data_IF_789871366076
#
_entry.id   IF_789871366076
#
_cell.length_a   1.000
_cell.length_b   1.000
_cell.length_c   1.000
_cell.angle_alpha   90.00
_cell.angle_beta   90.00
_cell.angle_gamma   90.00
#
_symmetry.space_group_name_H-M   'P 1'
#
loop_
_entity.id
_entity.type
_entity.pdbx_description
1 polymer ?
#
# COMPACT_ATOMS: atom_id res chain seq x y z
N UNK A 1 -0.18 30.59 -13.62
CA UNK A 1 -1.50 29.89 -14.32
C UNK A 1 -0.56 28.85 -15.26
N UNK A 2 -0.95 27.79 -15.06
CA UNK A 2 -0.74 26.55 -16.08
C UNK A 2 0.91 25.89 -15.34
N UNK A 3 1.01 24.54 -15.08
CA UNK A 3 -0.21 22.89 -15.16
C UNK A 3 0.42 22.45 -13.97
N UNK A 4 -0.42 21.49 -13.31
CA UNK A 4 -0.24 20.47 -12.80
C UNK A 4 0.08 19.25 -13.92
N UNK A 5 1.24 19.49 -14.37
CA UNK A 5 1.78 18.19 -14.96
C UNK A 5 3.28 17.40 -13.77
N UNK A 6 2.22 15.98 -13.60
CA UNK A 6 3.71 15.07 -13.66
C UNK A 6 2.60 13.98 -13.13
N UNK A 7 1.37 13.52 -12.44
CA UNK A 7 1.12 12.51 -12.04
C UNK A 7 0.96 11.56 -13.59
N UNK A 8 0.07 12.21 -14.47
CA UNK A 8 -0.51 11.47 -15.41
C UNK A 8 0.77 11.23 -16.40
N UNK A 9 2.11 11.01 -16.19
CA UNK A 9 3.37 11.05 -16.52
C UNK A 9 3.58 9.31 -16.66
N UNK A 10 3.17 8.99 -15.01
CA UNK A 10 3.69 7.69 -14.67
C UNK A 10 3.08 6.91 -14.94
N UNK A 11 1.46 7.08 -15.57
CA UNK A 11 0.58 5.96 -16.21
C UNK A 11 1.03 6.13 -17.44
N UNK A 12 1.01 7.26 -18.16
CA UNK A 12 1.86 6.98 -19.90
C UNK A 12 2.73 6.47 -19.42
N UNK A 13 4.03 6.50 -18.47
CA UNK A 13 5.16 5.67 -19.31
C UNK A 13 5.13 4.26 -18.97
N UNK A 14 4.32 3.60 -18.57
CA UNK A 14 3.74 2.11 -18.34
C UNK A 14 2.72 1.93 -19.80
N UNK A 15 2.27 3.30 -20.22
CA UNK A 15 1.63 2.84 -21.31
C UNK A 15 2.28 2.92 -22.98
N UNK A 16 3.45 3.97 -22.91
CA UNK A 16 3.97 4.10 -24.00
C UNK A 16 5.03 3.16 -24.28
N UNK A 17 5.32 2.58 -23.60
CA UNK A 17 6.57 1.01 -23.66
C UNK A 17 5.78 0.33 -24.71
N UNK A 18 4.84 0.22 -24.68
CA UNK A 18 3.48 -0.75 -25.40
C UNK A 18 3.95 -0.26 -26.69
N UNK A 19 4.53 0.85 -27.72
CA UNK A 19 4.84 1.14 -28.94
C UNK A 19 5.94 1.41 -29.62
N UNK A 20 6.83 0.48 -29.63
CA UNK A 20 7.44 1.09 -31.05
C UNK A 20 6.93 -0.06 -32.13
N UNK A 21 6.70 -0.09 -33.09
CA UNK A 21 6.49 -1.15 -33.71
C UNK A 21 7.75 -0.39 -35.07
N UNK A 22 8.50 -1.75 -35.13
CA UNK A 22 8.97 -1.56 -36.47
C UNK A 22 8.18 -1.66 -37.72
N UNK A 23 8.94 -0.33 -38.67
CA UNK A 23 8.31 -0.11 -40.33
C UNK A 23 8.26 -1.07 -41.00
N UNK A 24 7.30 -1.49 -41.86
CA UNK A 24 6.03 -0.51 -42.48
C UNK A 24 5.76 -1.47 -43.29
N UNK A 25 3.82 -1.47 -43.44
CA UNK A 25 3.08 -1.40 -44.33
C UNK A 25 1.58 -1.24 -44.47
N UNK A 26 1.16 -0.42 -45.22
CA UNK A 26 -0.08 0.47 -45.10
C UNK A 26 -0.97 -0.02 -45.54
N UNK A 27 -2.44 0.18 -45.71
CA UNK A 27 -3.41 0.17 -44.16
C UNK A 27 -4.68 -0.47 -44.36
N UNK A 28 -5.56 -0.54 -43.56
CA UNK A 28 -6.94 -1.29 -43.59
C UNK A 28 -7.34 -0.68 -42.07
N UNK A 29 -7.99 0.30 -42.02
CA UNK A 29 -9.56 1.05 -41.74
C UNK A 29 -9.53 0.32 -39.83
N UNK A 30 -9.00 1.17 -39.22
CA UNK A 30 -9.96 1.21 -37.67
C UNK A 30 -11.04 0.39 -37.40
N UNK A 31 -10.59 -0.31 -35.88
CA UNK A 31 -11.76 -0.56 -35.02
C UNK A 31 -11.17 -0.13 -33.76
N UNK A 32 -11.15 0.69 -33.07
CA UNK A 32 -10.98 1.03 -31.66
C UNK A 32 -12.29 0.57 -30.82
N UNK A 33 -11.68 -0.90 -29.95
CA UNK A 33 -12.00 -0.68 -28.47
C UNK A 33 -11.36 -2.00 -27.31
N UNK A 34 -10.64 -0.79 -27.10
CA UNK A 34 -9.55 -1.08 -25.85
C UNK A 34 -10.14 -1.12 -24.58
N UNK A 35 -11.01 -2.12 -24.12
CA UNK A 35 -11.45 -2.25 -22.56
C UNK A 35 -10.42 -2.61 -21.12
N UNK A 36 -9.89 -1.74 -20.55
CA UNK A 36 -9.19 -1.55 -19.99
C UNK A 36 -9.73 -2.64 -18.59
N UNK A 37 -9.33 -3.62 -18.12
CA UNK A 37 -9.81 -4.57 -17.15
C UNK A 37 -9.79 -3.69 -16.03
N UNK A 38 -11.12 -4.00 -15.29
CA UNK A 38 -10.65 -2.79 -13.78
C UNK A 38 -10.23 -3.54 -12.21
N UNK A 39 -9.61 -3.02 -11.50
CA UNK A 39 -9.38 -3.76 -10.16
C UNK A 39 -10.29 -4.00 -9.52
N UNK A 40 -10.59 -5.37 -9.41
CA UNK A 40 -10.88 -6.63 -8.87
C UNK A 40 -10.89 -6.54 -7.57
N UNK A 41 -11.54 -6.11 -6.28
CA UNK A 41 -12.18 -6.65 -5.32
C UNK A 41 -12.02 -7.30 -4.72
N UNK A 42 -12.17 -8.52 -3.97
CA UNK A 42 -12.82 -9.54 -2.81
C UNK A 42 -13.87 -8.92 -1.33
N UNK A 43 -14.51 -8.75 -1.32
CA UNK A 43 -15.20 -8.44 0.02
C UNK A 43 -16.12 -9.39 0.23
N UNK A 44 -16.55 -10.14 1.38
CA UNK A 44 -17.76 -10.80 1.97
C UNK A 44 -19.00 -10.66 1.58
N UNK A 45 -19.59 -10.79 1.24
CA UNK A 45 -21.16 -10.60 1.14
C UNK A 45 -22.24 -11.04 2.29
N UNK A 46 -23.09 -11.10 3.02
CA UNK A 46 -23.76 -11.76 3.94
C UNK A 46 -24.91 -12.42 3.20
N UNK A 47 -24.51 -13.94 2.98
CA UNK A 47 -25.73 -14.18 1.81
C UNK A 47 -25.83 -13.78 0.12
N UNK A 48 -24.85 -13.41 -0.06
CA UNK A 48 -25.69 -13.69 -1.97
C UNK A 48 -24.17 -13.88 -2.95
N UNK A 49 -24.22 -14.07 -3.75
CA UNK A 49 -23.23 -15.11 -4.51
C UNK A 49 -22.66 -14.04 -5.39
N UNK A 50 -22.80 -12.55 -5.07
CA UNK A 50 -22.16 -11.70 -6.16
C UNK A 50 -21.49 -10.44 -5.21
N UNK A 51 -20.14 -10.04 -5.36
CA UNK A 51 -19.53 -9.07 -4.46
C UNK A 51 -20.47 -7.82 -4.67
N UNK A 52 -21.06 -7.52 -3.55
CA UNK A 52 -22.16 -6.22 -3.06
C UNK A 52 -21.12 -5.08 -3.04
N UNK A 53 -20.67 -4.67 -3.92
CA UNK A 53 -20.06 -3.38 -3.74
C UNK A 53 -21.02 -2.02 -3.33
N UNK A 54 -21.39 -1.34 -2.34
CA UNK A 54 -22.38 -0.55 -1.42
C UNK A 54 -23.21 -0.19 -0.94
N UNK A 55 -23.67 -1.30 0.05
CA UNK A 55 -24.63 -1.55 1.36
C UNK A 55 -23.72 -0.92 2.52
N UNK A 56 -24.95 -0.37 3.13
CA UNK A 56 -24.16 -0.06 4.65
C UNK A 56 -24.55 -1.25 5.60
N UNK A 57 -23.16 -2.14 5.91
CA UNK A 57 -23.92 -3.33 6.53
C UNK A 57 -23.56 -2.71 8.18
N UNK A 58 -24.95 -3.35 9.14
CA UNK A 58 -24.69 -2.93 10.18
C UNK A 58 -24.02 -3.39 11.20
N UNK A 59 -23.99 -3.37 12.50
CA UNK A 59 -23.35 -3.24 13.54
C UNK A 59 -23.88 -4.76 13.93
N UNK A 60 -25.41 -4.78 14.35
CA UNK A 60 -25.79 -6.09 14.32
C UNK A 60 -25.79 -7.33 13.31
N UNK A 61 -25.48 -6.66 12.30
CA UNK A 61 -25.81 -7.44 11.02
C UNK A 61 -24.38 -8.67 10.92
N UNK A 62 -23.32 -8.38 11.62
CA UNK A 62 -22.04 -8.09 11.69
C UNK A 62 -21.71 -9.08 13.23
N UNK A 63 -22.32 -8.60 14.06
CA UNK A 63 -21.86 -9.22 15.44
C UNK A 63 -22.95 -10.57 15.57
N UNK A 64 -23.78 -10.61 14.78
CA UNK A 64 -24.59 -11.93 14.73
C UNK A 64 -23.41 -13.07 13.75
N UNK A 65 -23.27 -12.62 13.07
CA UNK A 65 -22.16 -13.76 12.30
C UNK A 65 -20.84 -13.86 13.23
N UNK A 66 -20.30 -13.00 13.78
CA UNK A 66 -19.24 -12.89 14.22
C UNK A 66 -19.20 -14.01 15.78
N UNK A 67 -20.13 -13.50 16.31
CA UNK A 67 -20.87 -14.43 17.69
C UNK A 67 -20.42 -15.90 17.45
N UNK A 68 -20.81 -16.54 16.15
CA UNK A 68 -20.64 -17.54 15.94
C UNK A 68 -19.54 -18.23 15.35
N UNK A 69 -18.38 -17.59 15.05
CA UNK A 69 -16.83 -17.54 14.55
C UNK A 69 -15.72 -17.65 15.92
N UNK A 70 -15.44 -18.75 16.07
CA UNK A 70 -14.65 -18.91 17.05
C UNK A 70 -13.24 -18.73 16.47
N UNK A 71 -12.43 -17.32 16.34
CA UNK A 71 -11.15 -16.89 15.22
C UNK A 71 -10.13 -17.84 16.34
N UNK A 72 -9.93 -18.62 15.88
CA UNK A 72 -8.10 -19.36 16.17
C UNK A 72 -7.34 -17.45 16.38
N UNK A 73 -5.89 -18.23 17.12
CA UNK A 73 -4.51 -17.42 17.35
C UNK A 73 -3.88 -16.93 15.53
N UNK A 74 -4.42 -17.78 14.73
CA UNK A 74 -3.92 -17.63 13.63
C UNK A 74 -4.53 -16.49 12.79
N UNK A 75 -5.85 -16.72 13.19
CA UNK A 75 -6.94 -15.66 12.39
C UNK A 75 -6.74 -13.96 13.04
N UNK A 76 -6.11 -14.21 14.30
CA UNK A 76 -5.68 -12.93 15.25
C UNK A 76 -4.75 -12.19 14.91
N UNK A 77 -3.67 -13.13 14.40
CA UNK A 77 -2.10 -12.73 14.07
C UNK A 77 -2.44 -12.45 12.84
N UNK A 78 -3.20 -13.02 12.19
CA UNK A 78 -3.19 -12.15 10.52
C UNK A 78 -3.72 -10.91 10.72
N UNK A 79 -5.22 -11.26 11.45
CA UNK A 79 -5.54 -9.51 11.88
C UNK A 79 -4.47 -8.35 12.18
N UNK A 80 -3.94 -8.71 13.32
CA UNK A 80 -3.25 -7.71 14.05
C UNK A 80 -2.38 -7.23 12.92
N UNK A 81 -1.60 -8.08 12.37
CA UNK A 81 -0.68 -8.03 11.17
C UNK A 81 -1.14 -6.91 10.22
N UNK A 82 -2.37 -7.02 9.69
CA UNK A 82 -2.70 -6.41 8.57
C UNK A 82 -3.44 -4.72 9.17
N UNK A 83 -3.97 -4.74 10.48
CA UNK A 83 -4.03 -4.11 11.20
C UNK A 83 -3.31 -2.73 11.40
N UNK A 84 -1.49 -3.43 12.07
CA UNK A 84 -0.95 -2.49 12.66
C UNK A 84 -0.12 -1.86 11.06
N UNK A 85 -0.11 -2.68 9.93
CA UNK A 85 0.15 -2.12 8.62
C UNK A 85 -1.01 -1.48 7.87
N UNK A 86 -1.91 -1.68 7.73
CA UNK A 86 -2.65 -0.97 7.69
C UNK A 86 -3.62 -1.55 5.84
N UNK A 87 -2.08 -1.80 4.99
CA UNK A 87 -2.21 -2.43 3.71
C UNK A 87 -1.28 -3.75 3.54
N UNK A 88 -1.11 -4.46 4.14
CA UNK A 88 -0.14 -5.71 4.06
C UNK A 88 0.02 -6.61 2.86
N UNK A 89 1.05 -7.00 2.20
CA UNK A 89 0.89 -8.18 1.24
C UNK A 89 0.77 -9.30 2.06
N UNK A 90 1.19 -10.16 0.82
CA UNK A 90 1.20 -11.83 1.57
C UNK A 90 2.61 -12.07 2.10
N UNK A 91 3.47 -11.55 1.47
CA UNK A 91 4.99 -11.46 2.59
C UNK A 91 5.36 -10.86 3.38
N UNK A 92 4.82 -10.03 3.76
CA UNK A 92 4.54 -9.15 5.06
C UNK A 92 3.90 -10.17 6.08
N UNK A 93 2.58 -10.34 5.71
CA UNK A 93 1.88 -11.33 6.53
C UNK A 93 2.40 -12.75 6.94
N UNK A 94 2.75 -13.33 6.42
CA UNK A 94 3.80 -14.58 6.40
C UNK A 94 4.67 -14.82 7.04
N UNK A 95 5.73 -13.39 6.64
CA UNK A 95 6.66 -13.29 7.84
C UNK A 95 6.22 -12.64 8.96
N UNK A 96 5.94 -12.25 9.18
CA UNK A 96 5.08 -11.47 10.85
C UNK A 96 4.28 -12.08 11.41
N UNK A 97 3.75 -13.24 10.70
CA UNK A 97 2.78 -14.18 11.20
C UNK A 97 3.57 -15.04 11.77
N UNK A 98 4.53 -15.45 11.02
CA UNK A 98 5.63 -16.92 11.00
C UNK A 98 4.24 -17.93 10.53
N UNK A 99 3.42 -18.08 9.70
CA UNK A 99 2.62 -18.55 9.20
C UNK A 99 2.63 -19.37 8.13
N UNK A 100 3.02 -20.55 8.08
CA UNK A 100 3.36 -21.66 6.39
C UNK A 100 3.08 -20.74 5.63
N UNK A 101 3.70 -20.50 4.31
CA UNK A 101 2.63 -19.94 3.32
C UNK A 101 1.52 -21.09 2.34
N UNK A 102 2.05 -22.01 2.70
CA UNK A 102 0.70 -22.95 1.92
C UNK A 102 -0.26 -22.97 2.93
N UNK A 103 -0.29 -22.92 4.69
CA UNK A 103 -1.36 -22.31 5.44
C UNK A 103 -1.99 -21.47 5.43
N UNK A 104 -1.19 -20.38 5.27
CA UNK A 104 -1.82 -19.09 5.09
C UNK A 104 -2.68 -18.79 3.78
N UNK A 105 -2.31 -19.98 2.56
CA UNK A 105 -3.05 -20.02 1.64
C UNK A 105 -4.45 -20.43 2.02
N UNK A 106 -4.47 -21.00 2.65
CA UNK A 106 -6.14 -21.58 3.12
C UNK A 106 -6.98 -20.74 4.12
N UNK A 107 -5.79 -20.16 5.04
CA UNK A 107 -5.90 -19.33 5.92
C UNK A 107 -7.07 -17.85 5.98
N UNK A 108 -6.64 -17.65 4.83
CA UNK A 108 -6.32 -15.88 4.09
C UNK A 108 -7.63 -16.30 3.70
N UNK A 109 -8.44 -17.44 2.46
CA UNK A 109 -9.96 -16.88 2.27
C UNK A 109 -10.91 -17.50 3.35
N UNK A 110 -10.29 -18.14 4.26
CA UNK A 110 -11.31 -17.99 5.53
C UNK A 110 -11.36 -16.50 6.11
N UNK A 111 -10.74 -15.67 6.53
CA UNK A 111 -10.52 -14.57 6.63
C UNK A 111 -11.31 -13.72 5.59
N UNK A 112 -11.09 -13.97 4.28
CA UNK A 112 -11.88 -12.97 3.29
C UNK A 112 -13.22 -13.44 3.56
N UNK A 113 -13.54 -14.81 3.65
CA UNK A 113 -14.79 -15.24 3.41
C UNK A 113 -15.46 -14.84 5.04
N UNK A 114 -15.08 -14.45 6.00
CA UNK A 114 -15.79 -14.47 7.39
C UNK A 114 -15.39 -12.44 7.16
N UNK A 115 -14.76 -12.26 6.08
CA UNK A 115 -15.04 -10.55 6.33
C UNK A 115 -14.12 -9.99 7.34
N UNK A 116 -13.00 -10.59 7.87
CA UNK A 116 -12.25 -9.98 8.25
C UNK A 116 -11.02 -9.22 7.99
N UNK A 117 -11.14 -9.77 6.62
CA UNK A 117 -9.78 -8.91 5.78
C UNK A 117 -10.60 -8.97 4.75
N UNK A 118 -10.36 -7.71 3.92
CA UNK A 118 -10.57 -7.67 2.47
C UNK A 118 -9.14 -7.94 1.54
N UNK A 119 -9.21 -8.48 0.34
CA UNK A 119 -8.35 -8.36 -0.73
C UNK A 119 -8.60 -7.61 -2.32
N UNK A 120 -7.36 -6.85 -1.93
CA UNK A 120 -7.86 -5.95 -3.41
C UNK A 120 -6.85 -6.52 -4.16
N UNK A 121 -7.06 -7.29 -5.36
CA UNK A 121 -6.11 -7.92 -6.47
C UNK A 121 -5.80 -6.57 -7.73
N UNK A 122 -4.89 -6.29 -7.60
CA UNK A 122 -4.27 -5.08 -8.36
C UNK A 122 -3.51 -6.37 -9.93
N UNK A 123 -3.91 -6.15 -10.80
CA UNK A 123 -3.35 -6.80 -12.20
C UNK A 123 -2.42 -5.66 -12.87
N UNK A 124 -0.91 -5.81 -12.94
CA UNK A 124 -0.24 -5.74 -13.90
C UNK A 124 -0.28 -6.37 -15.14
N UNK A 125 0.65 -5.76 -16.14
CA UNK A 125 0.89 -6.49 -17.12
C UNK A 125 1.78 -7.69 -16.70
N UNK A 126 2.95 -7.47 -15.77
CA UNK A 126 3.85 -8.51 -15.22
C UNK A 126 3.42 -9.20 -14.35
N UNK A 127 2.77 -8.36 -13.42
CA UNK A 127 2.00 -9.54 -12.38
C UNK A 127 0.89 -9.13 -11.73
N UNK A 128 0.27 -10.31 -10.72
CA UNK A 128 -1.01 -9.86 -10.08
C UNK A 128 -0.05 -9.14 -8.44
N UNK A 129 -0.61 -8.14 -7.95
CA UNK A 129 -0.25 -7.93 -6.54
C UNK A 129 -1.82 -7.88 -5.28
N UNK A 130 -1.32 -8.79 -4.60
CA UNK A 130 -2.31 -9.03 -3.62
C UNK A 130 -2.29 -8.13 -2.40
N UNK A 131 -2.89 -6.81 -1.55
CA UNK A 131 -2.99 -6.12 -0.89
C UNK A 131 -4.14 -6.47 0.08
N UNK A 132 -4.17 -6.78 1.47
CA UNK A 132 -4.70 -6.88 2.68
C UNK A 132 -5.17 -5.65 3.28
N UNK A 133 -6.10 -5.47 3.69
CA UNK A 133 -6.56 -4.52 4.57
C UNK A 133 -8.11 -5.22 5.52
N UNK A 134 -8.53 -4.37 6.83
CA UNK A 134 -9.33 -4.95 7.58
C UNK A 134 -10.83 -4.76 7.24
N UNK A 135 -11.44 -5.46 7.06
CA UNK A 135 -12.61 -5.47 6.45
C UNK A 135 -13.77 -5.48 7.69
N UNK A 136 -15.06 -4.85 7.00
CA UNK A 136 -16.35 -4.67 8.58
C UNK A 136 -15.60 -5.76 9.71
N UNK A 137 -15.75 -6.57 9.25
CA UNK A 137 -16.04 -8.15 10.50
C UNK A 137 -14.39 -8.24 11.44
N UNK A 138 -13.47 -7.56 10.60
CA UNK A 138 -12.31 -7.16 11.47
C UNK A 138 -11.83 -5.88 12.45
N UNK A 139 -12.94 -4.89 12.40
CA UNK A 139 -13.03 -4.04 13.01
C UNK A 139 -13.16 -4.44 14.10
N UNK A 140 -14.73 -5.33 14.37
CA UNK A 140 -15.41 -5.78 15.39
C UNK A 140 -14.33 -6.81 16.09
N UNK A 141 -13.51 -8.08 15.38
CA UNK A 141 -12.66 -8.62 16.03
C UNK A 141 -11.29 -8.18 16.48
N UNK A 142 -11.20 -7.02 16.16
CA UNK A 142 -10.06 -6.32 16.90
C UNK A 142 -10.77 -5.56 17.95
N UNK A 143 -12.27 -4.85 18.05
CA UNK A 143 -12.65 -4.82 19.46
C UNK A 143 -12.56 -5.52 20.46
N UNK A 144 -12.82 -6.53 19.59
CA UNK A 144 -13.25 -8.31 20.89
C UNK A 144 -11.99 -7.67 21.28
N UNK A 145 -10.85 -8.00 20.65
CA UNK A 145 -9.73 -8.92 21.31
C UNK A 145 -8.81 -7.09 21.83
N UNK A 146 -9.99 -5.68 22.58
CA UNK A 146 -9.35 -4.85 23.30
C UNK A 146 -8.08 -4.19 21.85
N UNK A 147 -8.18 -4.31 20.60
CA UNK A 147 -7.20 -3.58 19.59
C UNK A 147 -7.63 -1.86 19.25
N UNK A 148 -7.13 -1.60 18.82
CA UNK A 148 -7.71 -0.32 18.59
C UNK A 148 -7.11 -0.42 17.24
N UNK A 149 -8.56 -0.66 16.49
CA UNK A 149 -8.62 -0.45 14.91
C UNK A 149 -8.09 0.71 14.20
N UNK A 150 -7.07 0.49 13.68
CA UNK A 150 -6.36 1.86 12.77
C UNK A 150 -7.10 1.84 11.35
N UNK A 151 -7.92 2.61 11.74
CA UNK A 151 -9.17 3.79 10.27
C UNK A 151 -8.23 3.57 9.51
N UNK A 152 -8.59 3.00 8.22
CA UNK A 152 -8.10 3.40 6.60
C UNK A 152 -9.58 3.62 5.68
N UNK A 153 -9.71 4.58 5.51
CA UNK A 153 -10.73 5.40 4.70
C UNK A 153 -10.88 4.09 3.22
N UNK A 154 -12.22 3.33 3.36
CA UNK A 154 -12.93 2.68 2.43
C UNK A 154 -12.92 3.92 1.20
N UNK A 155 -12.76 5.02 0.95
CA UNK A 155 -13.01 6.25 -0.48
C UNK A 155 -11.36 6.15 -0.70
N UNK A 156 -10.29 5.35 -0.43
CA UNK A 156 -8.77 5.94 -0.83
C UNK A 156 -9.08 5.34 -2.45
N UNK A 157 -8.16 6.31 -3.33
CA UNK A 157 -8.26 6.37 -4.58
C UNK A 157 -6.87 4.83 -4.68
N UNK A 158 -6.81 4.09 -5.98
CA UNK A 158 -5.60 3.33 -5.99
C UNK A 158 -4.16 4.23 -5.43
N UNK A 159 -3.93 5.14 -5.64
CA UNK A 159 -3.00 6.09 -6.15
C UNK A 159 -2.82 5.84 -4.38
N UNK A 160 -3.58 6.38 -3.78
CA UNK A 160 -3.13 6.83 -2.31
C UNK A 160 -2.88 5.67 -1.23
N UNK A 161 -4.11 4.08 -2.17
CA UNK A 161 -3.87 2.71 -1.46
C UNK A 161 -2.30 2.60 -1.97
N UNK A 162 -1.82 3.05 -2.98
CA UNK A 162 -0.41 2.86 -3.40
C UNK A 162 0.56 2.58 -2.10
N UNK A 163 0.34 4.68 -2.44
CA UNK A 163 1.22 5.59 -1.34
C UNK A 163 1.56 5.00 0.36
N UNK A 164 0.28 4.47 0.73
CA UNK A 164 -0.07 3.81 1.97
C UNK A 164 0.85 2.65 1.92
N UNK A 165 0.58 1.80 1.13
CA UNK A 165 1.83 0.65 0.83
C UNK A 165 2.85 0.95 1.52
N UNK A 166 3.30 1.59 0.24
CA UNK A 166 4.59 1.91 -0.08
C UNK A 166 5.55 2.49 1.87
N UNK A 167 4.49 2.93 2.36
CA UNK A 167 4.94 3.92 3.65
C UNK A 167 4.92 2.72 5.18
N UNK A 168 3.56 1.59 4.46
CA UNK A 168 3.69 0.30 5.24
C UNK A 168 4.71 -0.90 5.01
N UNK A 169 4.82 -0.89 3.73
CA UNK A 169 6.15 -1.68 3.76
C UNK A 169 8.12 -0.92 4.10
N UNK A 170 7.94 0.18 4.14
CA UNK A 170 8.59 0.97 5.08
C UNK A 170 9.12 0.32 6.01
N UNK A 171 7.36 0.74 7.34
CA UNK A 171 7.73 0.21 8.37
C UNK A 171 7.81 -1.43 8.68
N UNK A 172 7.60 -2.11 7.76
CA UNK A 172 7.53 -3.65 8.05
C UNK A 172 9.21 -3.62 7.79
N UNK A 173 10.00 -3.16 7.27
CA UNK A 173 11.06 -3.54 6.35
C UNK A 173 12.29 -2.60 7.91
N UNK A 174 11.93 -2.17 8.56
CA UNK A 174 12.37 -1.31 9.21
C UNK A 174 12.14 -1.22 10.59
N UNK A 175 11.40 -2.54 10.84
CA UNK A 175 10.22 -2.86 12.25
C UNK A 175 11.79 -2.66 13.56
N UNK A 176 13.06 -3.36 13.22
CA UNK A 176 13.87 -3.33 14.25
C UNK A 176 14.49 -2.20 14.53
N UNK A 177 14.47 -1.28 13.66
CA UNK A 177 15.21 0.39 13.93
C UNK A 177 13.90 1.18 14.42
N UNK A 178 12.79 0.90 14.26
CA UNK A 178 11.64 1.90 14.31
C UNK A 178 10.76 1.08 14.63
N UNK A 179 9.70 1.88 15.69
CA UNK A 179 8.51 1.38 16.05
C UNK A 179 7.30 2.28 15.41
N UNK A 180 6.19 1.81 14.88
CA UNK A 180 5.37 2.78 14.36
C UNK A 180 4.25 3.32 15.92
N UNK A 181 4.35 4.84 16.04
CA UNK A 181 3.72 5.13 16.74
C UNK A 181 2.52 5.50 16.67
N UNK A 182 2.10 6.10 15.08
CA UNK A 182 1.11 6.59 14.28
C UNK A 182 1.26 6.59 13.15
N UNK A 183 -0.09 7.26 12.28
CA UNK A 183 -0.09 7.16 10.95
C UNK A 183 1.30 7.74 10.33
N UNK A 184 2.31 7.35 9.74
CA UNK A 184 3.01 8.09 9.00
C UNK A 184 4.13 8.67 10.31
N UNK A 185 3.94 8.30 11.37
CA UNK A 185 5.03 8.54 12.34
C UNK A 185 6.00 7.09 13.00
N UNK A 186 6.80 7.67 13.00
CA UNK A 186 7.95 6.53 13.31
C UNK A 186 8.79 6.71 14.47
N UNK A 187 8.87 6.32 15.41
CA UNK A 187 9.92 6.47 16.56
C UNK A 187 10.67 5.63 16.64
N UNK A 188 12.33 5.96 16.49
CA UNK A 188 13.55 5.20 16.82
C UNK A 188 13.97 4.73 17.94
N UNK A 189 14.80 3.67 18.13
CA UNK A 189 15.33 3.10 19.23
C UNK A 189 15.59 4.35 20.61
N UNK A 190 15.99 5.73 20.05
CA UNK A 190 16.34 6.70 21.36
C UNK A 190 15.09 7.38 21.57
N UNK A 191 13.65 6.94 21.05
CA UNK A 191 12.49 7.52 21.55
C UNK A 191 12.01 9.26 20.57
N UNK A 192 13.15 9.31 19.45
CA UNK A 192 12.86 10.50 18.47
C UNK A 192 11.38 10.05 17.67
N UNK A 193 10.76 10.84 17.22
CA UNK A 193 9.79 10.35 16.97
C UNK A 193 9.86 11.44 15.19
N UNK A 194 10.23 10.76 13.98
CA UNK A 194 10.05 11.14 12.83
C UNK A 194 8.80 10.66 11.75
N UNK A 195 8.22 11.70 10.84
CA UNK A 195 7.45 11.46 9.98
C UNK A 195 7.42 10.73 8.92
N UNK A 196 6.85 10.11 8.12
CA UNK A 196 7.65 9.19 6.76
C UNK A 196 6.51 10.16 5.75
N UNK A 197 7.50 10.53 4.61
CA UNK A 197 7.09 10.95 3.47
C UNK A 197 7.39 10.86 2.21
N UNK A 198 6.51 10.75 0.84
CA UNK A 198 7.18 9.81 -0.17
C UNK A 198 7.79 10.99 -0.66
N UNK A 199 9.18 10.90 -1.11
CA UNK A 199 10.03 12.10 -1.86
C UNK A 199 9.23 12.68 -3.21
N UNK A 200 8.36 12.05 -3.89
CA UNK A 200 7.48 12.42 -4.72
C UNK A 200 6.59 13.61 -4.31
N UNK A 201 6.32 13.17 -3.15
CA UNK A 201 5.00 14.43 -2.36
C UNK A 201 5.51 15.49 -2.04
N UNK A 202 7.16 15.66 -1.76
CA UNK A 202 7.71 16.81 -1.27
C UNK A 202 6.94 18.23 -2.06
N UNK A 203 6.59 18.90 -1.50
CA UNK A 203 6.50 20.37 -2.28
C UNK A 203 7.55 21.55 -2.59
N UNK A 204 8.04 21.26 -3.41
CA UNK A 204 9.39 22.58 -3.36
C UNK A 204 9.31 24.12 -2.32
N UNK A 205 8.04 24.60 -2.62
CA UNK A 205 7.82 25.54 -1.83
C UNK A 205 7.85 25.84 -0.14
N UNK A 206 8.01 23.90 0.23
CA UNK A 206 7.89 23.85 1.98
C UNK A 206 9.19 22.73 2.02
N UNK A 207 10.36 22.89 1.35
CA UNK A 207 11.39 22.58 1.78
C UNK A 207 12.16 22.36 3.23
N UNK A 208 11.90 23.94 3.28
CA UNK A 208 11.83 24.37 5.15
C UNK A 208 11.14 23.68 6.10
N UNK A 209 9.94 23.68 5.84
CA UNK A 209 9.09 22.89 6.73
C UNK A 209 9.40 21.40 7.56
N UNK A 210 10.12 20.66 6.53
CA UNK A 210 10.02 19.36 6.48
C UNK A 210 11.40 19.24 7.21
N UNK A 211 11.10 18.63 8.89
CA UNK A 211 12.25 18.61 9.79
C UNK A 211 12.10 16.50 10.04
N UNK A 212 12.80 16.17 10.82
CA UNK A 212 13.07 14.91 11.68
C UNK A 212 11.82 13.51 10.31
N UNK A 213 12.04 14.07 9.01
CA UNK A 213 11.34 13.27 8.02
C UNK A 213 12.63 12.03 7.31
N UNK A 214 11.50 11.18 7.46
CA UNK A 214 12.12 10.24 6.47
C UNK A 214 11.50 10.30 5.19
N UNK A 215 12.06 10.25 4.19
CA UNK A 215 11.47 10.34 2.66
C UNK A 215 11.98 8.73 2.29
N UNK A 216 10.87 8.03 1.81
CA UNK A 216 10.91 6.79 0.99
C UNK A 216 11.00 7.17 0.04
N UNK A 217 12.15 6.49 -0.88
CA UNK A 217 12.45 6.56 -2.20
C UNK A 217 12.46 5.34 -2.70
N UNK A 218 11.97 5.04 -4.05
CA UNK A 218 12.04 3.77 -4.84
C UNK A 218 13.21 4.17 -6.15
N UNK A 219 14.26 3.72 -5.54
CA UNK A 219 15.47 4.28 -6.61
C UNK A 219 15.18 3.47 -7.97
N UNK A 220 14.96 2.36 -7.88
CA UNK A 220 14.40 1.08 -9.13
C UNK A 220 13.48 2.09 -10.01
N UNK A 221 12.10 2.57 -9.58
CA UNK A 221 11.63 3.38 -10.54
C UNK A 221 11.85 4.80 -10.67
N UNK A 222 12.52 5.50 -9.96
CA UNK A 222 13.31 7.18 -9.99
C UNK A 222 14.40 6.85 -11.11
N UNK A 223 15.18 5.42 -11.40
CA UNK A 223 16.10 5.55 -12.29
C UNK A 223 15.03 4.99 -13.74
N UNK A 224 14.44 4.09 -13.89
CA UNK A 224 13.25 3.63 -15.44
C UNK A 224 12.83 5.05 -15.60
N UNK A 225 12.45 5.90 -14.85
CA UNK A 225 11.92 7.31 -15.18
C UNK A 225 13.11 8.64 -15.69
N UNK A 226 14.13 8.07 -15.22
CA UNK A 226 15.32 8.93 -15.92
C UNK A 226 15.39 10.44 -14.90
N UNK A 227 14.72 10.56 -13.60
CA UNK A 227 14.78 11.38 -12.87
C UNK A 227 15.48 11.77 -12.05
N UNK A 228 16.64 10.36 -11.41
CA UNK A 228 17.27 10.40 -10.50
C UNK A 228 18.36 11.46 -10.27
N UNK A 229 18.36 12.67 -11.40
CA UNK A 229 19.24 14.04 -11.06
C UNK A 229 18.37 14.73 -9.93
N UNK A 230 17.02 15.06 -10.35
CA UNK A 230 16.71 15.92 -9.77
C UNK A 230 15.62 15.52 -8.21
N UNK A 231 15.66 14.05 -8.09
CA UNK A 231 15.33 13.28 -6.61
C UNK A 231 16.78 13.61 -6.21
N UNK A 232 17.74 13.24 -6.54
CA UNK A 232 18.70 13.78 -5.99
C UNK A 232 19.19 15.51 -4.77
N UNK A 233 18.83 15.81 -6.40
CA UNK A 233 18.98 17.61 -5.68
C UNK A 233 17.84 17.97 -4.86
N UNK A 234 16.45 17.56 -4.93
CA UNK A 234 15.95 17.84 -3.45
C UNK A 234 16.31 17.09 -2.34
N UNK A 235 16.70 16.20 -2.07
CA UNK A 235 17.15 15.29 -0.97
C UNK A 235 18.63 16.03 -0.55
N UNK A 236 19.49 16.49 -1.36
CA UNK A 236 20.63 17.25 -1.07
C UNK A 236 20.01 18.48 0.31
N UNK A 237 19.33 19.34 -0.79
CA UNK A 237 17.99 20.44 -0.05
C UNK A 237 17.99 20.22 1.45
N UNK A 238 17.45 18.71 1.40
CA UNK A 238 16.41 18.27 2.33
C UNK A 238 17.08 17.86 3.65
N UNK A 239 18.29 17.77 3.14
CA UNK A 239 19.82 16.57 4.18
C UNK A 239 19.64 17.49 5.29
N UNK A 240 19.24 18.59 5.43
CA UNK A 240 20.08 19.92 6.34
C UNK A 240 19.00 19.72 7.51
N UNK A 241 18.07 19.50 7.62
CA UNK A 241 17.38 19.38 8.58
C UNK A 241 16.89 17.62 9.64
N UNK A 242 17.70 16.78 9.65
CA UNK A 242 17.71 15.87 10.35
C UNK A 242 17.01 14.58 9.96
N UNK A 243 16.85 14.95 8.40
CA UNK A 243 15.60 14.14 7.21
C UNK A 243 16.53 12.67 7.08
N UNK A 244 15.99 11.60 6.85
CA UNK A 244 16.95 10.28 6.12
C UNK A 244 15.76 10.36 5.07
N UNK A 245 16.60 9.31 4.39
CA UNK A 245 16.03 8.93 2.85
C UNK A 245 16.31 7.76 2.88
N UNK A 246 15.39 6.49 2.24
CA UNK A 246 15.00 5.28 2.72
C UNK A 246 14.73 4.45 1.50
N UNK A 247 15.35 4.06 0.47
CA UNK A 247 15.73 3.22 -0.53
C UNK A 247 14.35 1.66 -0.45
N UNK A 248 13.49 2.28 -0.79
CA UNK A 248 12.46 1.34 -0.58
C UNK A 248 12.67 -0.22 -1.52
N UNK A 249 13.44 0.08 -2.85
CA UNK A 249 13.52 -1.10 -3.57
C UNK A 249 15.31 -1.81 -3.48
N UNK A 250 15.84 -1.13 -2.85
CA UNK A 250 17.17 -1.26 -2.16
C UNK A 250 17.24 -1.77 -0.63
N UNK A 251 16.17 -1.71 -0.07
CA UNK A 251 15.80 -1.96 1.60
C UNK A 251 17.23 -1.28 2.03
N UNK A 252 17.35 0.16 1.97
CA UNK A 252 18.55 0.48 2.40
C UNK A 252 18.20 2.45 3.21
N UNK A 253 19.04 2.65 4.07
CA UNK A 253 19.07 4.14 4.31
C UNK A 253 20.29 4.48 3.17
N UNK A 254 19.81 5.58 2.45
CA UNK A 254 20.69 6.10 1.49
C UNK A 254 21.51 7.32 2.08
N UNK A 255 22.64 7.21 2.16
CA UNK A 255 24.11 8.18 2.07
C UNK A 255 23.85 10.08 0.90
N UNK A 256 23.67 10.29 1.50
CA UNK A 256 23.62 11.60 0.29
C UNK A 256 24.37 12.32 0.53
N UNK A 257 25.32 12.04 -0.38
CA UNK A 257 26.99 12.85 -0.93
C UNK A 257 26.83 14.32 -1.50
N UNK A 258 27.30 15.10 -1.05
CA UNK A 258 27.82 16.50 -1.64
C UNK A 258 28.19 16.08 -3.01
#
# INVERSE_FOLDING_TARGET
MICNYDTDYFLESIIKEAKEPKEAKEPKEAKEESIKEPTKGRRYNIGFEEPLVGRNISKDDVAGFFETLVLSEEHKAVLTCVNNFLIADTDMIVSHTGIKFNHFKKLKEICIKTGLIFENKIKTEEKDYLWYMVDAGGIYALEDMEQKYNSLPFTLSLEQKYKLYLKSLFAYQVEHHYEMVDYYIVKDKYGKLYAIELIEEVKISKLKEYNKTVFIVNMDTINKLNISKYVRDIAKDLNNNDNSFYDISGKKFLKIKD
#
